data_IF_107896145429
#
_entry.id   IF_107896145429
#
_cell.length_a   1.000
_cell.length_b   1.000
_cell.length_c   1.000
_cell.angle_alpha   90.00
_cell.angle_beta   90.00
_cell.angle_gamma   90.00
#
_symmetry.space_group_name_H-M   'P 1'
#
loop_
_entity.id
_entity.type
_entity.pdbx_description
1 polymer ?
#
# COMPACT_ATOMS: atom_id res chain seq x y z
N UNK A 1 -1.25 -19.30 29.37
CA UNK A 1 -0.89 -17.47 29.00
C UNK A 1 -2.00 -16.59 29.36
N UNK A 2 -2.37 -15.59 29.90
CA UNK A 2 -3.38 -14.68 30.52
C UNK A 2 -3.37 -14.08 29.00
N UNK A 3 -4.13 -13.79 28.23
CA UNK A 3 -4.97 -13.61 26.78
C UNK A 3 -4.59 -11.73 26.43
N UNK A 4 -4.15 -11.16 27.43
CA UNK A 4 -4.53 -9.55 27.99
C UNK A 4 -3.09 -9.10 27.72
N UNK A 5 -1.98 -9.17 26.59
CA UNK A 5 -1.19 -8.80 25.96
C UNK A 5 -2.03 -7.79 24.98
N UNK A 6 -3.00 -6.98 25.70
CA UNK A 6 -3.17 -5.91 24.14
C UNK A 6 -2.53 -4.71 24.76
N UNK A 7 -1.91 -4.28 23.52
CA UNK A 7 -0.79 -3.16 23.09
C UNK A 7 -2.39 -1.91 23.11
N UNK A 8 -3.24 -2.45 22.70
CA UNK A 8 -4.86 -1.54 22.65
C UNK A 8 -4.96 -1.07 24.18
N UNK A 9 -4.42 -0.96 25.46
CA UNK A 9 -4.69 -0.58 26.01
C UNK A 9 -4.45 0.75 26.63
N UNK A 10 -3.14 0.98 25.97
CA UNK A 10 -2.16 1.92 26.60
C UNK A 10 -2.19 2.74 25.07
N UNK A 11 -1.85 2.25 24.24
CA UNK A 11 -1.64 2.99 22.66
C UNK A 11 -2.49 2.50 21.40
N UNK A 12 -3.31 3.79 20.56
CA UNK A 12 -3.53 3.46 19.97
C UNK A 12 -2.90 4.35 18.81
N UNK A 13 -2.81 3.69 17.50
CA UNK A 13 -2.10 4.19 16.48
C UNK A 13 -2.89 5.46 15.97
N UNK A 14 -2.79 6.06 15.21
CA UNK A 14 -3.11 6.99 14.66
C UNK A 14 -3.72 6.76 13.18
N UNK A 15 -4.92 6.62 12.81
CA UNK A 15 -5.46 5.69 11.78
C UNK A 15 -4.54 6.17 10.20
N UNK A 16 -3.70 7.23 10.27
CA UNK A 16 -3.28 7.26 9.25
C UNK A 16 -1.83 6.03 8.55
N UNK A 17 -1.66 5.27 9.62
CA UNK A 17 -0.63 4.09 9.67
C UNK A 17 -1.34 3.05 9.63
N UNK A 18 -1.06 2.17 8.90
CA UNK A 18 -1.74 1.26 8.52
C UNK A 18 -0.48 0.18 8.84
N UNK A 19 0.48 0.12 8.94
CA UNK A 19 1.69 -0.83 9.11
C UNK A 19 1.41 -1.29 10.71
N UNK A 20 1.95 -2.66 10.66
CA UNK A 20 1.85 -3.71 12.13
C UNK A 20 0.50 -3.63 12.83
N UNK A 21 -0.82 -3.48 12.09
CA UNK A 21 -2.48 -3.37 12.47
C UNK A 21 -2.71 -4.40 12.11
N UNK A 22 -3.32 -4.75 12.96
CA UNK A 22 -4.40 -5.91 13.09
C UNK A 22 -5.65 -5.18 11.73
N UNK A 23 -5.92 -6.47 10.94
CA UNK A 23 -6.71 -6.18 9.81
C UNK A 23 -6.87 -4.73 8.87
N UNK A 24 -5.54 -4.43 8.82
CA UNK A 24 -4.30 -3.50 7.88
C UNK A 24 -3.61 -3.45 6.88
N UNK A 25 -3.96 -3.11 5.50
CA UNK A 25 -2.97 -3.96 4.46
C UNK A 25 -2.16 -2.64 3.53
N UNK A 26 -1.22 -3.19 2.68
CA UNK A 26 -0.78 -2.28 1.54
C UNK A 26 -2.39 -1.99 0.30
N UNK A 27 -3.11 -2.79 0.29
CA UNK A 27 -4.09 -2.39 -0.58
C UNK A 27 -5.23 -1.55 -0.17
N UNK A 28 -5.17 -0.97 0.99
CA UNK A 28 -6.14 -0.32 1.85
C UNK A 28 -5.32 1.22 1.37
N UNK A 29 -4.12 1.09 1.72
CA UNK A 29 -3.39 2.80 1.23
C UNK A 29 -3.11 2.60 0.12
N UNK A 30 -3.31 1.90 -0.80
CA UNK A 30 -3.29 2.13 -2.37
C UNK A 30 -4.51 2.05 -2.49
N UNK A 31 -5.71 1.88 -2.13
CA UNK A 31 -7.17 2.25 -2.42
C UNK A 31 -7.37 3.45 -1.60
N UNK A 32 -7.08 3.87 -1.15
CA UNK A 32 -7.15 5.59 -0.45
C UNK A 32 -6.59 6.68 -1.10
N UNK A 33 -5.21 5.76 -1.74
CA UNK A 33 -4.41 6.77 -2.47
C UNK A 33 -5.32 7.32 -3.78
N UNK A 34 -5.57 5.73 -4.77
CA UNK A 34 -6.18 6.14 -5.65
C UNK A 34 -7.95 7.09 -5.99
N UNK A 35 -8.49 6.60 -4.30
CA UNK A 35 -9.67 7.53 -4.10
C UNK A 35 -9.32 8.78 -4.34
N UNK A 36 -8.16 9.12 -3.62
CA UNK A 36 -7.73 11.28 -3.52
C UNK A 36 -7.48 11.33 -4.97
N UNK A 37 -6.80 10.73 -5.73
CA UNK A 37 -6.81 10.70 -6.97
C UNK A 37 -8.12 10.96 -7.83
N UNK A 38 -9.11 10.18 -7.95
CA UNK A 38 -9.97 9.82 -8.30
C UNK A 38 -10.94 11.14 -8.12
N UNK A 39 -11.24 11.60 -6.76
CA UNK A 39 -11.66 12.83 -6.52
C UNK A 39 -10.77 14.22 -7.07
N UNK A 40 -9.53 14.16 -6.85
CA UNK A 40 -8.89 15.32 -7.22
C UNK A 40 -9.05 15.55 -8.96
N UNK A 41 -9.49 13.96 -9.89
CA UNK A 41 -9.64 14.58 -11.43
C UNK A 41 -11.24 14.62 -11.51
N UNK A 42 -11.98 14.06 -10.78
CA UNK A 42 -13.60 14.36 -11.00
C UNK A 42 -13.88 15.75 -10.60
N UNK A 43 -12.75 16.12 -9.82
CA UNK A 43 -13.43 18.23 -9.01
C UNK A 43 -12.45 18.76 -10.51
N UNK A 44 -11.72 18.46 -10.81
CA UNK A 44 -10.36 19.09 -11.83
C UNK A 44 -9.65 20.07 -10.64
N UNK A 45 -8.94 19.78 -9.52
CA UNK A 45 -8.50 20.29 -8.36
C UNK A 45 -7.05 19.80 -8.27
N UNK A 46 -6.39 20.31 -7.79
CA UNK A 46 -4.82 19.72 -7.91
C UNK A 46 -4.82 19.41 -6.68
N UNK A 47 -3.78 17.83 -6.37
CA UNK A 47 -3.34 17.17 -6.23
C UNK A 47 -1.60 16.76 -5.68
N UNK A 48 -1.07 16.86 -4.93
CA UNK A 48 0.72 16.89 -4.59
C UNK A 48 0.48 15.43 -3.86
N UNK A 49 1.23 14.51 -4.44
CA UNK A 49 1.72 13.49 -3.74
C UNK A 49 2.87 13.23 -3.63
N UNK A 50 3.36 13.93 -2.18
CA UNK A 50 5.13 13.55 -2.00
C UNK A 50 5.07 11.74 -1.28
N UNK A 51 6.01 11.01 -2.09
CA UNK A 51 6.29 10.30 -1.60
C UNK A 51 7.70 9.85 -0.46
N UNK A 52 8.11 9.88 0.14
CA UNK A 52 9.20 9.95 0.99
C UNK A 52 9.56 8.95 1.66
N UNK A 53 10.64 8.52 1.10
CA UNK A 53 11.77 7.45 1.66
C UNK A 53 12.51 7.68 2.81
N UNK A 54 12.72 6.78 4.11
CA UNK A 54 13.27 7.24 4.99
C UNK A 54 15.31 6.53 5.00
N UNK A 55 15.94 7.30 5.31
CA UNK A 55 17.33 6.69 5.05
C UNK A 55 17.73 5.54 6.24
N UNK A 56 17.56 4.33 6.47
CA UNK A 56 17.70 3.50 7.08
C UNK A 56 16.93 3.38 8.51
N UNK A 57 15.52 3.18 7.84
CA UNK A 57 14.32 4.12 8.98
C UNK A 57 14.53 3.12 10.23
N UNK A 58 14.86 1.65 10.69
CA UNK A 58 15.12 1.61 11.90
C UNK A 58 16.10 1.32 12.54
N UNK A 59 17.60 1.43 11.81
CA UNK A 59 18.91 1.63 12.88
C UNK A 59 18.80 2.90 12.93
N UNK A 60 18.25 3.82 12.33
CA UNK A 60 18.39 5.38 13.41
C UNK A 60 17.76 5.79 14.22
N UNK A 61 16.63 5.04 15.08
CA UNK A 61 15.67 5.56 15.91
C UNK A 61 16.74 5.37 17.35
N UNK A 62 16.77 6.84 18.25
CA UNK A 62 17.56 6.83 19.22
C UNK A 62 16.82 6.61 20.23
N UNK A 63 17.48 5.15 20.94
CA UNK A 63 16.53 4.40 22.17
C UNK A 63 16.11 5.19 23.20
N UNK A 64 16.78 5.60 23.66
CA UNK A 64 16.57 6.68 24.71
C UNK A 64 14.94 7.56 24.59
N UNK A 65 14.96 8.66 23.13
CA UNK A 65 14.03 9.29 22.95
C UNK A 65 12.29 8.06 23.02
N UNK A 66 12.58 6.69 21.98
CA UNK A 66 11.85 5.94 22.00
C UNK A 66 11.08 5.85 23.23
N UNK A 67 11.95 5.09 24.45
CA UNK A 67 12.09 5.17 25.83
C UNK A 67 10.83 5.90 26.30
N UNK A 68 11.19 7.47 25.88
CA UNK A 68 10.56 8.63 26.52
C UNK A 68 8.89 8.70 25.84
N UNK A 69 8.70 8.30 24.61
CA UNK A 69 7.48 8.39 23.89
C UNK A 69 6.97 7.33 24.62
N UNK A 70 7.68 6.35 24.76
CA UNK A 70 7.00 5.29 24.93
C UNK A 70 5.59 5.18 26.63
N UNK A 71 6.86 6.11 27.60
CA UNK A 71 6.55 6.55 28.40
C UNK A 71 5.07 7.49 28.53
N UNK A 72 6.11 8.61 27.91
CA UNK A 72 4.83 9.64 27.32
C UNK A 72 2.99 9.25 26.57
N UNK A 73 3.48 8.35 26.31
CA UNK A 73 2.03 7.08 25.75
C UNK A 73 1.09 6.70 27.07
N UNK A 74 1.88 6.21 27.65
CA UNK A 74 1.21 5.68 28.99
C UNK A 74 1.77 4.06 28.94
N UNK A 75 3.10 3.64 28.55
CA UNK A 75 3.65 2.64 28.21
C UNK A 75 3.65 2.14 29.85
N UNK A 76 3.05 1.26 30.27
CA UNK A 76 3.29 0.35 32.13
C UNK A 76 4.79 0.33 32.64
N UNK A 77 5.35 0.70 33.81
CA UNK A 77 6.38 0.62 34.10
C UNK A 77 7.22 -0.66 33.32
N UNK A 78 6.65 -1.87 33.99
CA UNK A 78 6.63 -3.13 33.69
C UNK A 78 7.28 -3.29 32.15
N UNK A 79 6.56 -2.95 31.38
CA UNK A 79 6.60 -2.74 30.08
C UNK A 79 7.86 -2.49 29.50
N UNK A 80 7.79 -0.80 29.81
CA UNK A 80 8.98 0.22 29.50
C UNK A 80 10.49 -0.56 30.11
N UNK A 81 10.39 -1.08 31.47
CA UNK A 81 11.94 -1.72 31.68
C UNK A 81 12.49 -2.93 31.02
N UNK A 82 10.96 -3.79 30.37
CA UNK A 82 11.37 -5.42 29.71
C UNK A 82 11.78 -4.61 28.18
N UNK A 83 11.43 -3.38 27.86
CA UNK A 83 12.05 -2.65 26.86
C UNK A 83 13.01 -2.42 26.54
N UNK A 84 13.29 -1.48 27.79
CA UNK A 84 14.86 -1.38 28.14
C UNK A 84 15.63 -2.05 28.08
N UNK A 85 15.58 -2.97 28.90
CA UNK A 85 16.41 -4.07 28.74
C UNK A 85 16.69 -4.97 27.55
N UNK A 86 15.74 -5.19 26.65
CA UNK A 86 16.13 -6.43 25.40
C UNK A 86 16.58 -5.32 24.94
N UNK A 87 16.67 -3.69 24.84
CA UNK A 87 17.73 -2.89 23.86
C UNK A 87 19.56 -2.53 24.81
N UNK A 88 19.25 -2.67 26.11
CA UNK A 88 20.57 -2.35 26.74
C UNK A 88 21.72 -3.27 26.54
N UNK A 89 21.69 -4.40 26.08
CA UNK A 89 22.96 -5.12 25.61
C UNK A 89 22.64 -6.05 24.24
N UNK A 90 22.63 -4.54 23.35
CA UNK A 90 22.25 -5.56 21.95
C UNK A 90 24.00 -4.89 21.47
N UNK A 91 24.26 -6.34 20.94
CA UNK A 91 25.87 -6.25 19.81
C UNK A 91 25.58 -6.98 18.79
N UNK A 92 25.89 -6.13 18.09
CA UNK A 92 26.67 -7.03 16.23
C UNK A 92 27.74 -6.92 16.05
N UNK A 93 27.68 -8.17 15.42
CA UNK A 93 29.20 -9.50 15.32
C UNK A 93 29.40 -8.98 13.73
N UNK A 94 30.64 -8.38 13.38
CA UNK A 94 31.16 -9.00 12.25
C UNK A 94 32.30 -9.44 11.89
N UNK A 95 32.28 -10.80 11.99
CA UNK A 95 33.34 -11.71 11.80
C UNK A 95 33.54 -11.68 13.06
N UNK A 96 35.12 -11.01 13.74
CA UNK A 96 35.53 -11.04 15.17
C UNK A 96 35.37 -10.07 15.86
N UNK A 97 34.79 -8.81 15.34
CA UNK A 97 34.47 -7.27 15.97
C UNK A 97 33.19 -7.57 16.31
N UNK A 98 32.78 -7.35 17.24
CA UNK A 98 32.10 -6.92 18.18
C UNK A 98 31.87 -5.21 18.66
N UNK A 99 30.63 -4.84 18.12
CA UNK A 99 29.88 -3.50 18.24
C UNK A 99 28.86 -3.36 18.93
N UNK A 100 28.73 -2.72 19.84
CA UNK A 100 27.56 -2.15 20.39
C UNK A 100 26.64 -1.19 19.61
N UNK A 101 25.66 -2.02 19.60
CA UNK A 101 24.74 -1.13 18.74
C UNK A 101 23.33 -0.36 19.85
N UNK A 102 24.11 1.13 19.99
CA UNK A 102 23.52 2.08 20.93
C UNK A 102 22.22 2.49 20.01
N UNK A 103 21.69 2.67 18.63
CA UNK A 103 20.66 3.02 18.01
C UNK A 103 19.97 1.97 17.37
N UNK A 104 19.05 2.42 17.22
CA UNK A 104 17.85 1.52 16.31
C UNK A 104 17.54 0.27 16.62
N UNK A 105 16.23 0.10 16.31
CA UNK A 105 15.22 -1.48 16.59
C UNK A 105 15.80 -2.79 15.41
N UNK A 106 16.08 -3.92 16.33
CA UNK A 106 16.59 -5.11 16.03
C UNK A 106 15.51 -5.40 15.00
N UNK A 107 16.15 -5.26 13.69
CA UNK A 107 15.63 -6.18 12.27
C UNK A 107 15.10 -7.57 12.47
N UNK A 108 13.71 -7.80 12.43
CA UNK A 108 13.37 -9.31 12.75
C UNK A 108 12.85 -9.56 13.74
N UNK A 109 12.76 -8.55 15.06
CA UNK A 109 12.08 -8.84 15.82
C UNK A 109 10.30 -8.50 15.97
N UNK A 110 9.34 -9.62 16.79
CA UNK A 110 8.25 -9.11 16.60
C UNK A 110 8.02 -7.67 17.23
N UNK A 111 8.87 -7.33 18.05
CA UNK A 111 7.79 -6.63 18.61
C UNK A 111 8.59 -4.58 18.13
N UNK A 112 9.10 -5.11 17.08
CA UNK A 112 10.20 -4.07 16.71
C UNK A 112 9.10 -2.97 15.59
N UNK A 113 8.20 -3.94 14.95
CA UNK A 113 7.09 -3.32 13.95
C UNK A 113 6.14 -2.38 14.88
N UNK A 114 6.10 -2.50 15.86
CA UNK A 114 5.14 -1.69 16.90
C UNK A 114 5.91 -0.80 17.79
N UNK A 115 7.13 -0.83 17.76
CA UNK A 115 7.44 0.26 18.30
C UNK A 115 7.92 1.48 17.55
N UNK A 116 8.52 0.88 16.18
CA UNK A 116 8.56 1.64 14.91
C UNK A 116 7.27 2.65 15.27
N UNK A 117 6.25 1.90 14.80
CA UNK A 117 4.90 2.84 14.09
C UNK A 117 4.48 3.42 15.26
N UNK A 118 4.73 3.16 16.92
CA UNK A 118 4.52 4.34 17.98
C UNK A 118 5.60 5.46 17.87
N UNK A 119 6.80 4.91 17.32
CA UNK A 119 7.95 6.40 17.37
C UNK A 119 7.30 7.44 15.65
N UNK A 120 6.37 6.71 15.18
CA UNK A 120 6.55 7.62 13.75
C UNK A 120 4.96 8.39 13.93
N UNK A 121 4.52 7.53 15.12
CA UNK A 121 2.48 8.88 15.33
C UNK A 121 3.22 10.01 15.54
N UNK A 122 4.14 10.30 16.50
CA UNK A 122 4.54 11.75 16.93
C UNK A 122 4.50 12.53 15.64
N UNK A 123 5.46 11.68 14.17
CA UNK A 123 5.10 13.20 13.17
C UNK A 123 3.50 13.29 12.49
N UNK A 124 2.31 12.08 12.84
CA UNK A 124 1.16 12.18 12.80
C UNK A 124 0.83 13.48 13.38
N UNK A 125 0.84 13.15 14.64
CA UNK A 125 0.28 14.65 15.45
C UNK A 125 1.05 15.15 15.73
N UNK A 126 2.31 15.58 14.87
CA UNK A 126 2.74 17.14 13.99
C UNK A 126 1.93 17.50 13.27
N UNK A 127 1.29 17.13 12.12
CA UNK A 127 0.85 17.29 11.30
C UNK A 127 -0.45 17.32 11.54
N UNK A 128 -1.63 16.65 12.57
CA UNK A 128 -2.81 17.69 12.98
C UNK A 128 -2.66 18.65 13.64
N UNK A 129 -1.47 19.33 14.58
CA UNK A 129 -1.41 20.06 15.32
C UNK A 129 -0.89 21.20 14.34
N UNK A 130 -0.27 20.85 13.43
CA UNK A 130 0.00 22.47 12.85
C UNK A 130 -0.21 22.41 11.26
N UNK A 131 -0.79 21.63 10.52
CA UNK A 131 -1.48 21.48 9.06
C UNK A 131 -2.62 22.18 9.54
N UNK A 132 -3.57 23.30 9.11
CA UNK A 132 -4.93 23.07 9.04
C UNK A 132 -5.90 22.33 7.83
N UNK A 133 -6.67 22.50 7.82
CA UNK A 133 -7.70 21.50 6.80
C UNK A 133 -7.32 21.58 5.09
N UNK A 134 -7.27 21.05 4.66
CA UNK A 134 -6.65 20.88 2.79
C UNK A 134 -7.38 20.33 1.86
N UNK A 135 -8.56 21.53 1.83
CA UNK A 135 -9.52 21.41 0.58
C UNK A 135 -10.46 19.97 0.60
N UNK A 136 -10.25 19.07 -0.32
CA UNK A 136 -10.91 17.84 0.12
C UNK A 136 -10.14 17.01 1.26
N UNK A 137 -9.02 17.11 0.81
CA UNK A 137 -8.29 15.94 1.67
C UNK A 137 -8.59 16.63 3.19
N UNK A 138 -9.19 17.32 3.32
CA UNK A 138 -9.44 18.49 4.99
C UNK A 138 -8.27 17.60 6.10
N UNK A 139 -8.59 16.53 6.87
CA UNK A 139 -7.78 16.01 7.97
C UNK A 139 -6.50 14.84 7.29
N UNK A 140 -6.53 14.56 6.61
CA UNK A 140 -5.61 13.23 5.84
C UNK A 140 -4.50 14.07 5.16
N UNK A 141 -3.24 14.16 6.24
CA UNK A 141 -2.28 14.90 6.05
C UNK A 141 -1.34 13.51 4.96
N UNK A 142 -1.01 12.80 5.60
CA UNK A 142 -0.48 12.03 4.97
C UNK A 142 -1.41 9.95 5.01
N UNK A 143 -0.44 8.86 4.45
CA UNK A 143 -0.95 8.03 4.22
C UNK A 143 0.88 7.22 4.45
N UNK A 144 0.63 6.41 6.07
CA UNK A 144 1.83 5.65 6.16
C UNK A 144 1.72 4.05 6.17
N UNK A 145 2.86 3.48 6.09
CA UNK A 145 2.83 1.82 6.02
C UNK A 145 4.14 1.83 6.47
N UNK A 146 4.41 1.72 7.46
CA UNK A 146 5.90 1.26 8.34
C UNK A 146 6.44 2.35 7.97
N UNK A 147 7.62 2.73 7.35
CA UNK A 147 8.75 3.61 6.80
C UNK A 147 8.22 3.83 5.40
N UNK A 148 7.17 3.24 4.68
CA UNK A 148 6.40 3.76 3.32
C UNK A 148 5.48 4.76 3.76
N UNK A 149 5.80 6.33 3.37
CA UNK A 149 5.32 7.29 3.74
C UNK A 149 4.89 8.56 2.63
N UNK A 150 3.53 8.41 2.53
CA UNK A 150 2.71 9.52 0.99
C UNK A 150 2.51 10.73 1.79
N UNK A 151 2.91 11.73 1.73
CA UNK A 151 2.32 13.41 2.06
C UNK A 151 0.95 13.29 0.84
N UNK A 152 0.33 13.70 1.28
CA UNK A 152 -1.26 14.57 0.24
C UNK A 152 -1.56 16.30 0.69
N UNK A 153 -1.85 16.55 -0.23
CA UNK A 153 -2.03 18.21 -0.64
C UNK A 153 -2.66 18.26 -1.84
N UNK A 154 -3.47 19.45 -1.30
CA UNK A 154 -3.81 20.48 -2.49
C UNK A 154 -3.48 21.80 -3.42
N UNK A 155 -2.23 21.89 -2.80
CA UNK A 155 -1.70 23.11 -3.22
C UNK A 155 0.14 22.65 -2.77
N UNK A 156 0.70 23.38 -4.22
CA UNK A 156 2.37 23.66 -3.87
C UNK A 156 2.93 23.86 -2.50
N UNK A 157 1.85 24.81 -2.13
CA UNK A 157 2.11 25.94 -0.56
C UNK A 157 2.38 25.05 0.43
N UNK A 158 1.19 24.07 0.40
CA UNK A 158 1.26 23.40 1.53
C UNK A 158 1.95 21.66 1.39
N UNK A 159 2.59 21.24 -0.14
CA UNK A 159 3.24 20.06 0.01
C UNK A 159 4.58 20.64 0.85
N UNK A 160 4.92 22.07 0.35
CA UNK A 160 6.40 22.64 1.06
C UNK A 160 6.29 22.58 2.52
N UNK A 161 5.10 23.15 3.26
CA UNK A 161 4.65 23.13 4.38
C UNK A 161 4.92 21.81 5.25
N UNK A 162 4.02 20.95 4.55
CA UNK A 162 4.13 19.14 5.22
C UNK A 162 5.88 18.80 5.07
N UNK A 163 6.21 18.76 3.96
CA UNK A 163 7.88 18.48 3.64
C UNK A 163 9.04 19.18 4.83
N UNK A 164 8.67 20.71 5.32
CA UNK A 164 8.83 21.50 6.27
C UNK A 164 8.86 20.91 7.65
N UNK A 165 7.98 20.18 7.73
CA UNK A 165 7.53 19.74 9.40
C UNK A 165 8.22 18.34 9.76
N UNK A 166 8.05 17.37 8.49
CA UNK A 166 8.70 16.04 7.91
C UNK A 166 10.55 16.64 8.46
N UNK A 167 11.25 17.10 7.63
CA UNK A 167 12.45 17.94 7.96
C UNK A 167 13.37 17.95 9.11
N UNK A 168 11.96 18.89 9.81
CA UNK A 168 11.99 19.44 11.19
C UNK A 168 11.94 17.72 12.38
N UNK A 169 10.64 17.35 11.83
CA UNK A 169 10.48 16.07 12.43
C UNK A 169 11.65 15.07 12.43
N UNK A 170 12.31 14.50 11.19
CA UNK A 170 13.65 14.04 10.84
C UNK A 170 14.80 14.53 12.21
N UNK A 171 15.26 15.84 12.22
CA UNK A 171 15.86 16.47 12.99
C UNK A 171 15.70 16.29 14.41
N UNK A 172 14.34 16.42 14.71
CA UNK A 172 13.87 16.78 16.40
C UNK A 172 14.33 14.72 16.74
N UNK A 173 13.57 13.87 15.73
CA UNK A 173 13.69 12.30 15.97
C UNK A 173 15.00 11.57 15.66
N UNK A 174 16.21 12.28 14.85
CA UNK A 174 17.18 11.68 14.81
C UNK A 174 17.17 10.79 13.75
N UNK A 175 16.11 10.83 12.76
CA UNK A 175 15.39 10.56 11.43
C UNK A 175 16.45 10.83 10.00
N UNK A 176 16.31 10.71 9.04
CA UNK A 176 16.57 11.41 8.26
C UNK A 176 15.67 10.45 6.77
N UNK A 177 15.26 11.91 6.36
CA UNK A 177 14.77 11.26 4.81
C UNK A 177 15.88 11.53 3.87
N UNK A 178 15.71 10.80 3.15
CA UNK A 178 16.12 10.29 1.69
C UNK A 178 16.03 11.19 0.29
N UNK A 179 16.28 12.49 0.14
CA UNK A 179 15.80 13.56 -0.23
C UNK A 179 16.22 13.36 -2.31
N UNK A 180 17.43 12.09 -2.41
CA UNK A 180 17.26 11.74 -3.75
C UNK A 180 16.66 10.80 -3.99
N UNK A 181 15.80 10.10 -3.07
CA UNK A 181 14.79 9.08 -3.75
C UNK A 181 13.50 9.22 -3.47
N UNK A 182 13.31 10.43 -2.34
CA UNK A 182 12.22 11.04 -2.40
C UNK A 182 11.49 11.73 -3.57
N UNK A 183 10.88 11.87 -3.79
CA UNK A 183 9.72 11.87 -5.34
C UNK A 183 8.50 13.07 -4.51
N UNK A 184 7.99 13.70 -5.59
CA UNK A 184 6.20 14.59 -5.51
C UNK A 184 5.87 14.21 -7.39
N UNK A 185 4.39 14.18 -7.09
CA UNK A 185 4.01 13.88 -8.25
C UNK A 185 2.69 14.69 -8.52
N UNK A 186 2.06 15.55 -9.06
CA UNK A 186 1.19 16.39 -9.56
C UNK A 186 -0.20 16.48 -9.75
N UNK A 187 -1.18 15.80 -9.87
CA UNK A 187 -2.30 15.29 -11.07
C UNK A 187 -3.04 16.55 -10.63
N UNK A 188 -3.32 17.32 -12.20
CA UNK A 188 -4.23 18.15 -12.52
C UNK A 188 -3.14 19.65 -12.14
N UNK A 189 -1.81 19.19 -12.31
CA UNK A 189 -1.04 20.50 -11.91
C UNK A 189 -0.60 21.18 -13.25
N UNK A 190 -0.18 22.32 -13.60
CA UNK A 190 0.46 23.11 -14.36
C UNK A 190 2.46 22.36 -14.46
N UNK A 191 2.61 23.46 -15.44
CA UNK A 191 4.15 22.63 -15.64
C UNK A 191 4.57 23.26 -14.53
N UNK A 192 3.96 24.57 -13.87
CA UNK A 192 5.11 25.73 -12.76
C UNK A 192 5.05 24.45 -11.49
N UNK A 193 3.78 23.69 -11.76
CA UNK A 193 3.63 23.04 -10.07
C UNK A 193 4.24 21.54 -10.24
N UNK A 194 5.42 21.35 -11.10
CA UNK A 194 6.42 20.21 -11.70
C UNK A 194 7.53 20.66 -11.42
N UNK A 195 7.60 21.72 -10.79
CA UNK A 195 9.44 22.71 -10.96
C UNK A 195 10.03 21.90 -9.57
N UNK A 196 11.27 21.53 -9.59
CA UNK A 196 11.77 20.91 -8.16
C UNK A 196 11.31 21.62 -6.95
N UNK A 197 10.95 21.03 -6.05
CA UNK A 197 10.63 21.77 -4.51
C UNK A 197 12.30 21.80 -3.91
N UNK A 198 12.60 22.63 -3.06
CA UNK A 198 13.49 22.92 -2.73
C UNK A 198 13.52 23.03 -1.37
N UNK A 199 13.35 22.62 -0.18
CA UNK A 199 13.56 22.48 1.37
C UNK A 199 14.99 22.48 1.81
N UNK A 200 15.41 23.38 2.52
CA UNK A 200 16.39 23.16 2.88
C UNK A 200 17.87 23.18 2.79
N UNK A 201 18.02 23.60 0.97
CA UNK A 201 19.26 23.43 0.27
C UNK A 201 19.52 21.69 -0.67
N UNK A 202 17.75 21.07 -0.16
CA UNK A 202 17.78 20.11 -0.91
C UNK A 202 17.05 19.41 -1.48
N UNK A 203 16.69 19.29 -3.03
CA UNK A 203 16.17 19.31 -4.14
C UNK A 203 15.45 17.99 -3.98
N UNK A 204 13.93 18.00 -4.20
CA UNK A 204 12.84 16.94 -4.08
C UNK A 204 12.13 16.93 -5.68
N UNK A 205 13.09 15.98 -6.55
CA UNK A 205 12.47 15.87 -8.00
C UNK A 205 10.75 15.32 -8.47
N UNK A 206 10.37 16.03 -8.76
CA UNK A 206 8.94 15.70 -9.57
C UNK A 206 9.52 14.36 -10.63
N UNK A 207 8.32 13.17 -10.61
CA UNK A 207 8.25 12.56 -11.13
C UNK A 207 6.33 12.24 -11.83
N UNK A 208 6.63 11.89 -12.92
CA UNK A 208 5.56 11.46 -13.75
C UNK A 208 4.97 10.04 -13.15
N UNK A 209 5.59 8.76 -13.12
CA UNK A 209 5.72 7.44 -12.28
C UNK A 209 6.02 7.72 -11.19
N UNK A 210 5.28 6.51 -10.32
CA UNK A 210 5.44 6.36 -9.05
C UNK A 210 5.25 4.75 -8.40
N UNK A 211 6.39 3.92 -7.65
CA UNK A 211 5.62 2.67 -7.62
C UNK A 211 5.26 2.57 -6.20
N UNK A 212 4.50 3.11 -5.83
CA UNK A 212 3.75 3.07 -4.16
C UNK A 212 3.51 1.54 -3.64
N UNK A 213 4.04 0.99 -2.49
CA UNK A 213 3.42 -0.74 -1.89
C UNK A 213 3.41 -1.39 -3.29
N UNK A 214 4.09 -1.55 -4.41
CA UNK A 214 4.13 -2.47 -5.19
C UNK A 214 3.39 -1.79 -6.20
N UNK A 215 2.55 -0.99 -5.99
CA UNK A 215 1.27 -0.43 -7.53
C UNK A 215 1.56 0.46 -8.03
N UNK A 216 2.02 1.11 -8.91
CA UNK A 216 2.51 2.00 -10.14
C UNK A 216 1.28 3.12 -10.21
N UNK A 217 1.75 4.25 -9.74
CA UNK A 217 0.94 5.73 -9.90
C UNK A 217 1.43 6.52 -11.30
N UNK A 218 0.30 6.76 -11.79
CA UNK A 218 0.78 7.79 -12.85
C UNK A 218 0.42 9.20 -12.68
N UNK A 219 1.02 10.22 -13.18
CA UNK A 219 0.54 11.49 -13.34
C UNK A 219 -0.83 11.69 -13.45
N UNK A 220 -0.76 11.15 -15.22
CA UNK A 220 -2.34 10.95 -15.67
C UNK A 220 -3.43 10.63 -15.28
N UNK A 221 -2.99 9.85 -14.56
CA UNK A 221 -3.87 8.90 -13.38
C UNK A 221 -4.97 7.70 -14.19
N UNK A 222 -3.93 7.15 -15.35
CA UNK A 222 -4.91 6.65 -16.36
C UNK A 222 -4.66 5.19 -15.70
N UNK A 223 -5.63 4.63 -15.89
CA UNK A 223 -5.72 3.15 -15.59
C UNK A 223 -5.23 1.98 -16.70
N UNK A 224 -5.73 2.42 -18.26
CA UNK A 224 -4.76 1.72 -19.31
C UNK A 224 -3.05 2.01 -19.36
N UNK A 225 -2.47 2.62 -18.76
CA UNK A 225 -1.26 3.02 -18.37
C UNK A 225 -0.40 2.41 -17.29
N UNK A 226 -1.69 2.35 -16.03
CA UNK A 226 -0.74 1.66 -14.97
C UNK A 226 -0.95 0.00 -15.65
N UNK A 227 -2.40 -0.55 -16.20
CA UNK A 227 -2.49 -1.91 -16.81
C UNK A 227 -0.67 -2.27 -17.82
N UNK A 228 -0.84 -1.24 -18.70
CA UNK A 228 0.27 -1.93 -19.66
C UNK A 228 1.68 -2.14 -18.45
N UNK A 229 1.89 -1.00 -17.77
CA UNK A 229 3.47 -1.43 -17.21
C UNK A 229 2.71 -2.48 -16.46
N UNK A 230 1.85 -2.97 -15.69
CA UNK A 230 1.92 -3.60 -14.87
C UNK A 230 1.80 -5.21 -15.92
N UNK A 231 1.06 -5.40 -16.67
CA UNK A 231 0.82 -6.43 -17.93
C UNK A 231 2.64 -6.75 -18.35
N UNK A 232 3.17 -5.28 -18.92
CA UNK A 232 4.75 -5.83 -19.10
C UNK A 232 5.84 -6.18 -17.62
N UNK A 233 5.47 -5.73 -16.53
CA UNK A 233 5.87 -6.34 -15.67
C UNK A 233 5.87 -7.55 -15.70
N UNK A 234 4.82 -8.21 -15.44
CA UNK A 234 4.12 -9.62 -15.13
C UNK A 234 4.54 -10.24 -16.43
N UNK A 235 4.69 -9.74 -17.77
CA UNK A 235 5.26 -10.56 -18.85
C UNK A 235 6.69 -11.24 -18.33
N UNK A 236 7.45 -10.46 -17.57
CA UNK A 236 9.00 -11.38 -17.33
C UNK A 236 8.51 -13.07 -16.19
N UNK A 237 7.85 -12.61 -15.65
CA UNK A 237 7.58 -13.71 -14.65
C UNK A 237 6.73 -15.32 -15.02
N UNK A 238 5.79 -14.33 -16.46
CA UNK A 238 5.09 -15.81 -17.08
C UNK A 238 6.27 -16.32 -18.40
N UNK A 239 7.19 -15.72 -18.55
CA UNK A 239 8.42 -16.41 -19.36
C UNK A 239 8.95 -16.93 -18.53
N UNK A 240 9.49 -17.24 -17.53
CA UNK A 240 10.27 -17.92 -16.24
C UNK A 240 9.62 -19.08 -16.25
N UNK A 241 8.05 -18.96 -15.83
CA UNK A 241 7.16 -20.08 -15.73
C UNK A 241 7.01 -20.52 -17.01
N UNK A 242 6.94 -20.68 -18.01
CA UNK A 242 6.93 -21.25 -18.93
C UNK A 242 8.39 -22.02 -19.67
N UNK A 243 9.60 -21.22 -19.22
CA UNK A 243 10.95 -21.84 -19.45
C UNK A 243 10.71 -22.74 -17.95
N UNK A 244 10.32 -23.08 -16.72
CA UNK A 244 10.55 -24.18 -15.68
C UNK A 244 9.23 -24.74 -16.68
N UNK A 245 8.19 -24.69 -17.11
CA UNK A 245 6.95 -25.93 -17.23
C UNK A 245 7.83 -26.57 -18.29
N UNK A 246 8.50 -26.11 -19.13
CA UNK A 246 8.94 -26.44 -21.04
C UNK A 246 10.65 -27.72 -20.24
N UNK A 247 11.05 -27.44 -19.22
CA UNK A 247 12.06 -28.03 -18.73
C UNK A 247 11.73 -29.32 -17.94
N UNK A 248 10.31 -28.93 -17.29
CA UNK A 248 9.57 -30.26 -16.32
C UNK A 248 8.35 -30.84 -17.09
N UNK A 249 8.26 -31.14 -17.95
CA UNK A 249 7.42 -30.99 -19.37
C UNK A 249 6.87 -32.14 -18.27
N UNK A 250 7.18 -33.26 -17.56
CA UNK A 250 6.19 -34.73 -17.26
C UNK A 250 5.91 -34.08 -15.48
N UNK A 251 5.78 -32.75 -15.05
CA UNK A 251 5.62 -32.56 -13.99
C UNK A 251 3.95 -32.95 -13.90
N UNK A 252 3.19 -33.80 -12.77
CA UNK A 252 1.40 -33.54 -12.81
C UNK A 252 1.29 -32.42 -12.64
N UNK A 253 -0.29 -32.25 -13.41
CA UNK A 253 -0.83 -31.02 -13.49
C UNK A 253 -1.42 -30.67 -12.45
N UNK A 254 -1.34 -31.14 -11.25
CA UNK A 254 -2.01 -30.14 -9.85
C UNK A 254 -0.39 -29.32 -9.71
N UNK A 255 0.67 -30.23 -9.87
CA UNK A 255 1.80 -29.09 -9.13
C UNK A 255 2.27 -28.05 -10.81
N UNK A 256 1.69 -28.17 -11.84
CA UNK A 256 1.61 -27.11 -12.40
C UNK A 256 1.15 -25.79 -12.59
N UNK A 257 -0.23 -26.25 -12.09
CA UNK A 257 -1.24 -25.75 -11.60
C UNK A 257 -0.85 -24.43 -10.08
N UNK A 258 -0.27 -25.63 -9.13
CA UNK A 258 0.32 -24.56 -8.06
C UNK A 258 1.53 -23.73 -8.39
N UNK A 259 2.41 -23.73 -9.19
CA UNK A 259 3.61 -23.37 -10.01
C UNK A 259 2.61 -22.01 -10.61
N UNK A 260 1.61 -22.19 -11.06
CA UNK A 260 0.54 -20.91 -11.89
C UNK A 260 0.06 -20.29 -10.95
N UNK A 261 -0.08 -20.88 -9.76
CA UNK A 261 -0.93 -19.87 -8.40
C UNK A 261 -0.20 -19.35 -7.80
N UNK A 262 0.77 -19.65 -7.38
CA UNK A 262 1.90 -19.17 -6.18
C UNK A 262 2.98 -18.00 -6.80
N UNK A 263 3.31 -18.56 -8.47
CA UNK A 263 4.68 -17.68 -9.42
C UNK A 263 3.96 -16.20 -9.54
N UNK A 264 2.49 -17.09 -10.58
CA UNK A 264 2.12 -15.76 -11.61
C UNK A 264 1.03 -15.25 -10.86
N UNK A 265 -0.33 -15.93 -10.24
CA UNK A 265 -1.68 -15.44 -10.35
C UNK A 265 -1.11 -14.40 -8.84
N UNK A 266 -0.56 -14.97 -8.21
CA UNK A 266 -0.27 -14.17 -7.18
C UNK A 266 0.03 -12.70 -7.46
N UNK A 267 0.97 -12.77 -8.13
CA UNK A 267 1.73 -11.31 -8.86
C UNK A 267 0.94 -10.65 -9.68
N UNK A 268 0.45 -11.12 -10.55
CA UNK A 268 -0.66 -11.00 -11.57
C UNK A 268 -2.16 -10.50 -10.80
N UNK A 269 -2.42 -10.31 -9.81
CA UNK A 269 -3.63 -10.16 -9.26
C UNK A 269 -3.33 -9.11 -8.18
N UNK A 270 -2.21 -8.80 -8.18
CA UNK A 270 -1.61 -8.06 -6.69
C UNK A 270 -2.57 -6.58 -6.68
N UNK A 271 -2.56 -6.34 -5.39
CA UNK A 271 -3.49 -4.91 -5.41
C UNK A 271 -5.03 -4.68 -6.27
N UNK A 272 -5.34 -6.06 -6.73
CA UNK A 272 -6.27 -5.78 -7.68
C UNK A 272 -7.99 -5.53 -7.21
N UNK A 273 -7.93 -5.30 -5.97
CA UNK A 273 -8.80 -4.42 -4.65
C UNK A 273 -9.11 -3.00 -4.81
N UNK A 274 -7.42 -2.14 -5.31
CA UNK A 274 -7.96 -1.03 -6.17
C UNK A 274 -8.13 -0.55 -7.43
N UNK A 275 -8.56 -1.73 -8.16
CA UNK A 275 -8.69 -1.47 -9.08
C UNK A 275 -10.10 -0.81 -9.78
N UNK A 276 -10.69 0.53 -9.88
CA UNK A 276 -11.89 0.93 -10.56
C UNK A 276 -12.00 0.73 -11.77
N UNK A 277 -11.66 -0.51 -12.38
CA UNK A 277 -11.78 -0.30 -13.65
C UNK A 277 -12.33 -2.07 -13.95
N UNK A 278 -13.03 -2.17 -14.82
CA UNK A 278 -13.63 -3.39 -15.45
C UNK A 278 -12.71 -3.81 -17.02
N UNK A 279 -11.77 -2.49 -17.18
CA UNK A 279 -10.95 -2.77 -18.65
C UNK A 279 -9.69 -3.55 -18.02
N UNK A 280 -9.93 -5.03 -18.21
CA UNK A 280 -8.37 -5.74 -17.92
C UNK A 280 -8.01 -6.79 -18.84
N UNK A 281 -8.14 -6.48 -20.27
CA UNK A 281 -8.36 -7.21 -21.75
C UNK A 281 -6.90 -7.27 -22.16
N UNK A 282 -6.15 -6.85 -21.82
CA UNK A 282 -4.61 -7.41 -21.78
C UNK A 282 -4.11 -7.94 -20.60
N UNK A 283 -4.79 -7.96 -19.50
CA UNK A 283 -4.44 -8.86 -18.33
C UNK A 283 -4.85 -10.34 -18.65
N UNK A 284 -5.99 -10.38 -19.54
CA UNK A 284 -6.74 -11.49 -19.37
C UNK A 284 -6.44 -12.36 -20.52
N UNK A 285 -5.57 -11.39 -21.41
CA UNK A 285 -4.97 -12.28 -22.60
C UNK A 285 -3.47 -13.13 -21.72
N UNK A 286 -3.12 -12.32 -20.60
CA UNK A 286 -2.30 -12.76 -20.10
C UNK A 286 -2.42 -13.43 -18.98
N UNK A 287 -3.06 -13.91 -18.86
CA UNK A 287 -4.12 -15.19 -18.14
C UNK A 287 -4.19 -15.97 -18.50
N UNK A 288 -5.20 -16.02 -19.61
CA UNK A 288 -5.21 -17.11 -20.60
C UNK A 288 -4.84 -17.85 -21.20
N UNK A 289 -3.37 -16.87 -21.86
CA UNK A 289 -1.86 -17.57 -22.10
C UNK A 289 -1.29 -18.17 -21.22
N UNK A 290 -1.20 -18.12 -19.51
CA UNK A 290 -0.74 -18.85 -18.60
C UNK A 290 -1.26 -20.47 -18.85
N UNK A 291 -2.81 -20.08 -18.61
CA UNK A 291 -3.88 -21.28 -18.37
C UNK A 291 -3.19 -22.24 -19.18
N UNK A 292 -3.68 -22.08 -20.60
CA UNK A 292 -2.96 -22.50 -21.68
C UNK A 292 -1.69 -23.76 -21.75
N UNK A 293 -0.81 -22.72 -21.39
CA UNK A 293 0.14 -23.11 -21.28
C UNK A 293 0.70 -24.44 -20.14
N UNK A 294 0.14 -24.06 -18.96
CA UNK A 294 -0.37 -24.85 -17.76
C UNK A 294 -1.10 -26.40 -18.40
N UNK A 295 -2.49 -26.11 -19.28
CA UNK A 295 -3.04 -27.20 -19.72
C UNK A 295 -2.16 -28.47 -20.88
N UNK A 296 -1.28 -27.54 -21.71
CA UNK A 296 -0.74 -28.03 -22.58
C UNK A 296 -1.41 -27.95 -23.81
N UNK A 297 -2.46 -26.89 -24.01
CA UNK A 297 -3.16 -26.96 -25.37
C UNK A 297 -2.36 -25.72 -25.82
N UNK A 298 -3.35 -25.69 -27.31
CA UNK A 298 -2.87 -24.44 -28.07
C UNK A 298 -2.93 -23.40 -27.79
N UNK A 299 -2.44 -22.22 -28.15
CA UNK A 299 -3.14 -21.09 -27.94
C UNK A 299 -4.54 -20.62 -29.09
N UNK A 300 -4.80 -21.58 -30.20
CA UNK A 300 -6.43 -21.27 -30.38
C UNK A 300 -7.15 -22.04 -29.87
N UNK A 301 -6.93 -23.11 -28.82
CA UNK A 301 -8.01 -22.98 -28.02
C UNK A 301 -9.22 -22.44 -27.40
N UNK A 302 -10.37 -22.33 -27.61
CA UNK A 302 -10.90 -21.37 -26.95
C UNK A 302 -11.07 -21.15 -25.62
N UNK A 303 -11.24 -20.00 -25.15
CA UNK A 303 -11.05 -19.21 -23.44
C UNK A 303 -11.56 -20.57 -22.92
N UNK A 304 -12.92 -20.49 -23.15
CA UNK A 304 -14.33 -21.33 -22.14
C UNK A 304 -13.82 -22.53 -22.21
N UNK A 305 -13.35 -23.05 -23.16
CA UNK A 305 -12.69 -24.70 -22.83
C UNK A 305 -11.92 -24.76 -22.39
N UNK A 306 -10.72 -23.94 -22.19
CA UNK A 306 -9.20 -24.11 -21.90
C UNK A 306 -9.72 -23.64 -19.92
N UNK A 307 -10.90 -22.95 -19.71
CA UNK A 307 -11.49 -22.45 -18.28
C UNK A 307 -12.11 -23.80 -17.55
N UNK A 308 -13.26 -24.32 -18.20
CA UNK A 308 -13.60 -25.54 -17.93
C UNK A 308 -13.05 -26.58 -17.59
N UNK A 309 -11.63 -27.13 -18.65
CA UNK A 309 -10.99 -28.11 -18.67
C UNK A 309 -9.91 -27.99 -17.40
N UNK A 310 -9.45 -26.91 -17.44
CA UNK A 310 -8.72 -26.21 -15.83
C UNK A 310 -9.46 -26.10 -14.59
N UNK A 311 -10.46 -25.87 -14.32
CA UNK A 311 -11.23 -25.61 -13.27
C UNK A 311 -10.61 -24.25 -12.98
N UNK A 312 -10.87 -23.48 -13.90
CA UNK A 312 -10.62 -21.69 -13.99
C UNK A 312 -12.01 -21.02 -13.78
N UNK A 313 -11.62 -19.81 -12.92
CA UNK A 313 -12.64 -18.78 -13.22
C UNK A 313 -12.41 -17.63 -14.10
N UNK A 314 -13.29 -17.27 -14.76
CA UNK A 314 -13.02 -15.61 -15.70
C UNK A 314 -12.15 -14.79 -14.75
N UNK A 315 -11.63 -14.03 -15.42
CA UNK A 315 -10.22 -13.37 -14.70
C UNK A 315 -11.15 -12.08 -13.47
N UNK A 316 -11.88 -11.67 -14.88
CA UNK A 316 -12.80 -10.63 -14.05
C UNK A 316 -13.61 -10.65 -12.52
N UNK A 317 -14.40 -12.41 -12.65
CA UNK A 317 -15.40 -12.66 -11.73
C UNK A 317 -14.17 -12.73 -10.77
N UNK A 318 -12.60 -13.29 -10.91
CA UNK A 318 -11.91 -13.67 -9.75
C UNK A 318 -11.66 -12.24 -9.08
N UNK A 319 -11.58 -11.17 -10.18
CA UNK A 319 -11.39 -10.11 -9.28
C UNK A 319 -12.38 -9.08 -8.56
N UNK A 320 -13.58 -9.26 -9.03
CA UNK A 320 -14.71 -8.61 -8.65
C UNK A 320 -14.93 -9.35 -6.99
N UNK A 321 -14.79 -10.63 -6.78
CA UNK A 321 -15.08 -11.36 -6.02
C UNK A 321 -14.33 -10.74 -4.62
N UNK A 322 -12.91 -10.91 -5.27
CA UNK A 322 -11.33 -9.82 -4.09
C UNK A 322 -12.12 -8.55 -3.80
N UNK A 323 -12.34 -7.53 -4.73
CA UNK A 323 -13.10 -5.94 -4.76
C UNK A 323 -14.56 -6.42 -3.58
N UNK A 324 -15.33 -7.70 -3.49
CA UNK A 324 -16.18 -7.65 -2.83
C UNK A 324 -15.93 -7.83 -1.14
N UNK A 325 -15.15 -8.83 -1.15
CA UNK A 325 -14.25 -9.20 -0.06
C UNK A 325 -14.05 -7.93 0.68
N UNK A 326 -12.79 -7.53 -0.06
CA UNK A 326 -12.50 -6.49 0.59
C UNK A 326 -12.82 -5.04 1.00
N UNK A 327 -13.71 -4.82 -0.08
CA UNK A 327 -14.93 -3.44 0.17
C UNK A 327 -15.70 -3.34 1.57
N UNK A 328 -16.31 -4.89 1.39
CA UNK A 328 -17.39 -5.58 2.02
C UNK A 328 -16.62 -5.22 3.41
N UNK A 329 -15.84 -6.24 4.04
CA UNK A 329 -14.79 -6.18 5.29
C UNK A 329 -14.28 -4.57 5.58
N UNK A 330 -13.95 -3.66 4.69
CA UNK A 330 -13.44 -2.98 5.46
C UNK A 330 -14.58 -1.84 5.56
N UNK A 331 -15.65 -1.34 5.16
CA UNK A 331 -16.99 -0.71 5.14
C UNK A 331 -17.75 -1.43 6.18
N UNK A 332 -18.07 -2.97 6.56
CA UNK A 332 -18.36 -3.34 7.96
C UNK A 332 -18.13 -3.76 9.17
N UNK A 333 -16.58 -2.77 8.90
CA UNK A 333 -15.48 -3.21 10.01
C UNK A 333 -15.66 -1.69 10.51
N UNK A 334 -15.39 -0.81 9.67
CA UNK A 334 -14.95 0.96 9.82
C UNK A 334 -16.24 1.82 9.68
N UNK A 335 -17.45 1.71 8.63
CA UNK A 335 -18.34 2.78 8.97
C UNK A 335 -18.29 3.35 9.88
N UNK A 336 -18.57 3.32 11.16
CA UNK A 336 -18.18 4.01 12.24
C UNK A 336 -17.10 4.68 12.95
N UNK A 337 -15.67 4.48 12.12
CA UNK A 337 -14.92 5.08 12.16
C UNK A 337 -15.07 6.53 11.54
N UNK A 338 -15.16 7.64 11.73
CA UNK A 338 -15.12 8.69 11.56
C UNK A 338 -13.56 9.01 11.37
N UNK A 339 -12.59 9.06 11.96
CA UNK A 339 -11.40 9.04 11.56
C UNK A 339 -10.41 8.30 10.79
N UNK A 340 -10.85 7.53 10.10
CA UNK A 340 -10.20 6.80 9.09
C UNK A 340 -10.19 7.19 7.49
N UNK A 341 -8.91 7.24 7.03
CA UNK A 341 -8.98 7.80 6.08
C UNK A 341 -9.69 7.22 4.95
N UNK A 342 -9.14 5.80 4.78
CA UNK A 342 -10.40 4.96 3.78
C UNK A 342 -11.85 5.25 3.62
N UNK A 343 -12.46 5.62 4.89
CA UNK A 343 -13.51 5.85 4.95
C UNK A 343 -13.81 6.94 4.51
N UNK A 344 -13.15 7.72 5.29
CA UNK A 344 -13.40 9.38 4.58
C UNK A 344 -13.19 9.67 3.26
N UNK A 345 -12.10 9.07 2.54
CA UNK A 345 -11.93 9.39 1.31
C UNK A 345 -13.23 8.48 -0.14
N UNK A 346 -13.62 7.43 0.26
CA UNK A 346 -14.92 6.99 0.08
C UNK A 346 -16.16 7.47 0.36
N UNK A 347 -16.16 8.45 1.64
CA UNK A 347 -17.68 8.99 1.50
C UNK A 347 -17.14 10.33 0.69
N UNK A 348 -16.02 10.63 0.36
CA UNK A 348 -16.13 12.33 -0.33
C UNK A 348 -15.82 11.64 -1.49
N UNK A 349 -15.39 10.42 -1.91
CA UNK A 349 -15.78 10.15 -3.52
C UNK A 349 -17.60 9.79 -3.46
N UNK A 350 -18.12 9.28 -3.26
CA UNK A 350 -19.50 9.12 -3.08
C UNK A 350 -20.27 10.16 -3.45
N UNK A 351 -19.79 11.72 -2.13
CA UNK A 351 -20.46 13.08 -2.38
C UNK A 351 -20.36 13.35 -3.58
N UNK A 352 -19.07 13.17 -4.41
CA UNK A 352 -18.99 14.03 -5.84
C UNK A 352 -19.17 12.98 -6.88
N UNK A 353 -19.60 11.77 -6.57
CA UNK A 353 -20.09 10.77 -7.75
C UNK A 353 -18.96 10.16 -8.27
N UNK A 354 -17.82 9.69 -8.05
CA UNK A 354 -16.74 9.93 -8.71
C UNK A 354 -16.76 8.33 -9.33
N UNK A 355 -15.91 8.13 -10.69
CA UNK A 355 -15.90 6.88 -11.04
C UNK A 355 -15.88 5.76 -10.06
N UNK A 356 -14.41 5.95 -8.94
CA UNK A 356 -14.20 5.15 -7.99
C UNK A 356 -15.20 4.46 -7.08
N UNK A 357 -16.13 5.57 -6.66
CA UNK A 357 -16.86 5.48 -6.10
C UNK A 357 -18.54 4.64 -6.48
N UNK A 358 -18.66 4.89 -7.63
CA UNK A 358 -19.27 4.45 -8.29
C UNK A 358 -19.19 2.39 -8.40
N UNK A 359 -18.15 2.33 -8.98
CA UNK A 359 -17.15 0.77 -9.10
C UNK A 359 -17.42 0.30 -7.57
N UNK A 360 -17.10 0.58 -6.96
CA UNK A 360 -17.22 0.48 -5.25
C UNK A 360 -18.68 0.38 -5.21
N UNK A 361 -19.32 0.70 -5.02
CA UNK A 361 -20.99 0.48 -4.80
C UNK A 361 -21.37 -0.49 -5.59
N UNK A 362 -21.58 -0.25 -7.25
CA UNK A 362 -21.51 -1.53 -8.09
C UNK A 362 -21.18 -3.06 -7.21
N UNK A 363 -20.01 -2.71 -7.48
CA UNK A 363 -19.41 -4.29 -6.22
C UNK A 363 -19.95 -4.61 -5.49
N UNK A 364 -20.07 -4.08 -4.37
CA UNK A 364 -20.79 -4.32 -2.97
C UNK A 364 -22.17 -4.26 -3.43
N UNK A 365 -23.04 -4.23 -4.46
CA UNK A 365 -24.68 -4.98 -5.02
C UNK A 365 -24.17 -6.34 -5.62
N UNK A 366 -23.36 -6.81 -5.31
CA UNK A 366 -23.27 -8.24 -5.95
C UNK A 366 -23.45 -9.17 -4.40
N UNK A 367 -24.59 -10.25 -4.88
CA UNK A 367 -24.34 -11.35 -3.56
C UNK A 367 -23.41 -12.15 -3.82
N UNK A 368 -22.81 -12.98 -2.72
CA UNK A 368 -22.45 -14.19 -2.44
C UNK A 368 -23.16 -15.03 -3.82
N UNK A 369 -24.14 -15.06 -3.98
CA UNK A 369 -24.73 -16.06 -4.77
C UNK A 369 -24.56 -15.48 -6.47
N UNK A 370 -24.56 -14.34 -6.63
CA UNK A 370 -24.49 -13.99 -7.99
C UNK A 370 -23.07 -14.05 -8.91
N UNK A 371 -21.71 -14.32 -7.68
CA UNK A 371 -20.97 -14.66 -8.83
C UNK A 371 -20.91 -16.39 -9.23
N UNK A 372 -21.80 -16.81 -8.92
CA UNK A 372 -21.74 -18.66 -9.25
C UNK A 372 -22.55 -18.72 -10.40
N UNK A 373 -24.09 -17.60 -10.21
CA UNK A 373 -25.01 -17.37 -10.94
C UNK A 373 -24.35 -17.21 -12.24
N UNK A 374 -23.83 -15.99 -12.63
CA UNK A 374 -23.04 -15.33 -13.53
C UNK A 374 -22.26 -16.13 -14.71
N UNK A 375 -21.66 -17.25 -14.23
CA UNK A 375 -21.08 -18.12 -14.88
C UNK A 375 -21.34 -19.46 -15.12
N UNK A 376 -22.76 -19.99 -14.58
CA UNK A 376 -23.14 -20.89 -14.90
C UNK A 376 -24.31 -20.86 -15.88
N UNK A 377 -25.11 -19.57 -15.60
CA UNK A 377 -26.10 -19.24 -17.08
C UNK A 377 -25.54 -19.18 -18.60
N UNK A 378 -24.19 -19.72 -18.69
CA UNK A 378 -23.37 -19.48 -19.80
C UNK A 378 -23.28 -20.69 -20.47
N UNK A 379 -23.13 -21.35 -19.99
CA UNK A 379 -23.07 -23.16 -19.74
C UNK A 379 -24.82 -23.68 -20.26
#
# INVERSE_FOLDING_TARGET
>A
MPKDWRLELWFTPLREQAGAQKSRNCEEQIATLRLAIDIAKSRKEKLFITYVDFSKAYDKIPRNLLLKILKESGCGHRMLRAIAKIYSSTKSVLGSIIIDAILGLKQGSPTSGILFIIYLNELVKLYHSRCSEDGFLRWVHCLLLMDDSVLLSTSRDRAIEKLRIMTEFCSQYGMQMNCAKTKFMVINGSEEDKLDIDIDGESIAHCSKYTYLGAVIHEQASFAQFMNDHVSDKNRNLLKMFSFLNKNFDLPFKMKFRVLEACLLSSVLYSCESWFSENLGKLNKLYMTSIKAVLGVRESCPNDIALIEGGFVRLLAVVKERQFKFFNKLINSRSHMEDDPFMFMLNTARQYSTPAARHIDKILQFTDRSFIKSDAEIL
#
